data_IF_874227849714
#
_entry.id   IF_874227849714
#
_cell.length_a   1.000
_cell.length_b   1.000
_cell.length_c   1.000
_cell.angle_alpha   90.00
_cell.angle_beta   90.00
_cell.angle_gamma   90.00
#
_symmetry.space_group_name_H-M   'P 1'
#
loop_
_entity.id
_entity.type
_entity.pdbx_description
1 polymer ?
#
# COMPACT_ATOMS: atom_id res chain seq x y z
N UNK A 1 -4.98 -11.12 -1.57
CA UNK A 1 -3.40 -10.78 -0.61
C UNK A 1 -2.35 -12.03 -0.73
N UNK A 2 -1.63 -12.72 -1.12
CA UNK A 2 -0.82 -13.71 -1.46
C UNK A 2 -1.17 -15.40 -0.29
N UNK A 3 0.37 -15.79 -0.49
CA UNK A 3 0.99 -16.58 0.44
C UNK A 3 1.53 -15.95 1.47
N UNK A 4 1.03 -16.88 2.69
CA UNK A 4 1.81 -16.44 3.80
C UNK A 4 2.61 -17.63 4.54
N UNK A 5 3.94 -17.04 5.27
CA UNK A 5 5.26 -17.83 5.04
C UNK A 5 5.29 -17.24 6.87
N UNK A 6 5.07 -18.54 7.32
CA UNK A 6 5.68 -18.25 8.95
C UNK A 6 7.02 -19.06 9.09
N UNK A 7 8.16 -18.55 9.61
CA UNK A 7 9.24 -19.49 9.99
C UNK A 7 9.50 -18.76 11.29
N UNK A 8 9.38 -20.27 12.47
CA UNK A 8 10.26 -20.20 13.44
C UNK A 8 11.07 -20.80 13.90
N UNK A 9 11.92 -20.21 15.18
CA UNK A 9 13.23 -21.29 15.68
C UNK A 9 12.96 -21.02 17.23
N UNK A 10 13.12 -22.26 17.36
CA UNK A 10 12.56 -23.07 18.96
C UNK A 10 14.12 -23.26 19.27
N UNK A 11 14.27 -23.30 21.02
CA UNK A 11 15.64 -23.87 21.41
C UNK A 11 15.19 -25.58 21.64
N UNK A 12 15.93 -25.92 22.33
CA UNK A 12 15.99 -27.66 22.92
C UNK A 12 14.22 -27.77 23.76
N UNK A 13 13.82 -26.81 24.31
CA UNK A 13 12.61 -26.28 25.33
C UNK A 13 11.36 -25.97 24.85
N UNK A 14 11.66 -25.79 23.58
CA UNK A 14 10.47 -25.14 22.43
C UNK A 14 10.20 -23.72 22.91
N UNK A 15 10.87 -23.29 23.55
CA UNK A 15 11.12 -21.97 23.40
C UNK A 15 11.46 -20.77 22.55
N UNK A 16 11.03 -20.04 22.07
CA UNK A 16 10.59 -18.94 20.67
C UNK A 16 12.24 -18.12 20.82
N UNK A 17 13.02 -18.33 19.84
CA UNK A 17 14.41 -17.59 19.61
C UNK A 17 14.17 -16.98 18.58
N UNK A 18 13.81 -16.98 17.31
CA UNK A 18 13.57 -16.05 16.01
C UNK A 18 12.25 -16.49 15.66
N UNK A 19 11.38 -15.53 15.11
CA UNK A 19 10.49 -15.34 14.15
C UNK A 19 10.48 -14.45 13.11
N UNK A 20 10.55 -14.85 11.72
CA UNK A 20 10.05 -14.55 10.27
C UNK A 20 8.57 -14.91 9.76
N UNK A 21 8.01 -13.33 9.44
CA UNK A 21 7.01 -13.61 9.03
C UNK A 21 6.70 -12.83 7.54
N UNK A 22 6.63 -13.45 6.09
CA UNK A 22 6.40 -13.15 5.06
C UNK A 22 5.00 -13.03 4.58
N UNK A 23 4.34 -11.97 5.19
CA UNK A 23 3.22 -11.84 4.62
C UNK A 23 2.65 -11.41 3.48
N UNK A 24 1.05 -11.98 3.03
CA UNK A 24 1.13 -11.97 1.68
C UNK A 24 0.88 -11.10 0.80
N UNK A 25 0.46 -9.75 1.91
CA UNK A 25 0.14 -8.48 1.37
C UNK A 25 1.23 -7.76 1.05
N UNK A 26 2.31 -7.97 1.93
CA UNK A 26 4.27 -7.44 1.82
C UNK A 26 4.56 -7.89 0.36
N UNK A 27 3.86 -9.22 -0.26
CA UNK A 27 4.48 -9.20 -1.57
C UNK A 27 4.07 -8.97 -2.82
N UNK A 28 2.53 -8.19 -2.43
CA UNK A 28 2.32 -7.37 -3.46
C UNK A 28 2.34 -5.68 -3.59
N UNK A 29 3.30 -4.96 -2.79
CA UNK A 29 3.37 -4.16 -2.61
C UNK A 29 3.98 -3.67 -3.73
N UNK A 30 5.09 -4.18 -4.64
CA UNK A 30 5.41 -3.59 -5.72
C UNK A 30 4.27 -3.77 -7.28
N UNK A 31 3.11 -4.65 -7.14
CA UNK A 31 2.43 -4.54 -7.78
C UNK A 31 1.41 -3.07 -7.68
N UNK A 32 1.12 -3.15 -6.33
CA UNK A 32 0.20 -2.35 -5.73
C UNK A 32 0.84 -0.70 -6.38
N UNK A 33 1.86 -0.62 -6.12
CA UNK A 33 3.21 0.33 -6.75
C UNK A 33 3.06 0.49 -8.04
N UNK A 34 2.87 -0.37 -8.76
CA UNK A 34 2.85 -0.44 -10.42
C UNK A 34 1.29 0.30 -10.96
N UNK A 35 0.24 -0.52 -10.26
CA UNK A 35 -1.02 0.08 -10.40
C UNK A 35 -1.77 1.67 -10.01
N UNK A 36 -1.01 2.42 -9.11
CA UNK A 36 -1.08 3.51 -8.55
C UNK A 36 -0.52 4.08 -9.74
N UNK A 37 1.02 3.61 -9.97
CA UNK A 37 1.67 4.25 -11.40
C UNK A 37 0.98 4.77 -12.41
N UNK A 38 -0.01 3.62 -12.74
CA UNK A 38 -0.42 3.56 -14.60
C UNK A 38 -1.95 4.00 -14.06
N UNK A 39 -2.57 4.44 -13.13
CA UNK A 39 -3.58 4.93 -12.71
C UNK A 39 -3.62 6.78 -13.14
N UNK A 40 -1.98 6.84 -12.41
CA UNK A 40 -1.72 8.37 -12.35
C UNK A 40 -1.38 8.47 -13.85
N UNK A 41 -0.71 7.74 -14.94
CA UNK A 41 -0.18 7.95 -16.14
C UNK A 41 -1.70 7.94 -17.20
N UNK A 42 -2.87 7.68 -16.58
CA UNK A 42 -3.87 7.37 -17.28
C UNK A 42 -4.89 8.43 -17.56
N UNK A 43 -5.21 9.29 -16.10
CA UNK A 43 -6.31 9.83 -15.35
C UNK A 43 -5.04 11.27 -15.05
N UNK A 44 -3.86 11.78 -14.94
CA UNK A 44 -3.88 13.29 -14.26
C UNK A 44 -3.32 13.44 -15.51
N UNK A 45 -3.88 14.42 -16.01
CA UNK A 45 -3.94 15.21 -17.52
C UNK A 45 -4.09 16.80 -17.03
N UNK A 46 -3.66 17.15 -16.34
CA UNK A 46 -3.58 18.74 -15.42
C UNK A 46 -4.36 19.40 -15.18
N UNK A 47 -5.70 18.59 -15.16
CA UNK A 47 -6.66 18.90 -14.02
C UNK A 47 -6.91 18.91 -12.79
N UNK A 48 -5.62 18.36 -12.17
CA UNK A 48 -5.23 18.46 -10.59
C UNK A 48 -5.94 17.28 -10.16
N UNK A 49 -5.93 16.84 -8.76
CA UNK A 49 -6.49 15.58 -7.68
C UNK A 49 -7.87 15.79 -7.92
N UNK A 50 -8.91 15.87 -8.20
CA UNK A 50 -10.22 15.24 -8.25
C UNK A 50 -10.53 14.06 -7.59
N UNK A 51 -11.96 13.94 -7.21
CA UNK A 51 -12.34 13.08 -6.54
C UNK A 51 -12.47 11.41 -7.50
N UNK A 52 -12.94 11.96 -8.40
CA UNK A 52 -12.86 10.67 -9.44
C UNK A 52 -11.23 9.68 -9.58
N UNK A 53 -10.28 10.89 -9.53
CA UNK A 53 -8.79 9.97 -9.39
C UNK A 53 -8.46 9.56 -8.10
N UNK A 54 -8.95 9.85 -7.07
CA UNK A 54 -8.60 9.27 -5.92
C UNK A 54 -9.59 8.14 -5.33
N UNK A 55 -10.84 7.96 -6.03
CA UNK A 55 -11.72 6.93 -5.67
C UNK A 55 -11.02 5.69 -6.65
N UNK A 56 -10.38 6.43 -7.83
CA UNK A 56 -9.94 5.01 -8.95
C UNK A 56 -8.04 4.26 -8.09
N UNK A 57 -7.76 5.51 -7.50
CA UNK A 57 -6.22 5.04 -6.51
C UNK A 57 -6.02 4.36 -5.53
N UNK A 58 -7.84 4.29 -4.65
CA UNK A 58 -8.06 3.28 -3.88
C UNK A 58 -8.34 1.98 -4.06
N UNK A 59 -9.69 2.25 -5.13
CA UNK A 59 -10.14 1.03 -5.92
C UNK A 59 -9.06 0.02 -6.82
N UNK A 60 -8.15 0.68 -7.73
CA UNK A 60 -6.89 0.11 -7.70
C UNK A 60 -6.55 -0.55 -6.61
N UNK A 61 -5.59 0.04 -5.78
CA UNK A 61 -5.26 -0.81 -3.82
C UNK A 61 -6.52 -1.61 -3.86
N UNK A 62 -7.66 -1.67 -3.26
CA UNK A 62 -8.58 -2.72 -3.01
C UNK A 62 -8.91 -3.71 -3.72
N UNK A 63 -8.21 -3.63 -5.15
CA UNK A 63 -8.58 -4.94 -6.05
C UNK A 63 -7.28 -6.26 -5.27
N UNK A 64 -6.28 -5.78 -4.81
CA UNK A 64 -5.45 -6.13 -4.17
C UNK A 64 -5.74 -7.39 -2.93
N UNK A 65 -7.04 -6.70 -1.55
CA UNK A 65 -7.49 -6.82 -0.79
C UNK A 65 -6.59 -6.89 0.28
N UNK A 66 -5.75 -5.59 0.60
CA UNK A 66 -4.58 -5.43 1.39
C UNK A 66 -5.16 -5.42 2.12
N UNK A 67 -4.41 -6.79 2.74
CA UNK A 67 -4.78 -6.79 5.04
C UNK A 67 -3.52 -5.65 5.25
N UNK A 68 -3.95 -4.20 5.47
CA UNK A 68 -3.04 -3.35 5.75
C UNK A 68 -2.58 -3.76 7.48
N UNK A 69 -3.37 -4.63 7.88
CA UNK A 69 -3.41 -4.54 9.54
C UNK A 69 -2.62 -5.85 9.81
N UNK A 70 -2.58 -7.11 8.61
CA UNK A 70 -2.02 -8.04 8.72
C UNK A 70 -0.41 -7.95 8.24
N UNK A 71 -0.11 -7.15 7.84
CA UNK A 71 1.21 -6.83 6.68
C UNK A 71 2.03 -5.83 7.70
N UNK A 72 1.59 -4.89 8.27
CA UNK A 72 2.13 -3.72 8.89
C UNK A 72 1.61 -3.60 10.35
N UNK A 73 0.96 -4.85 10.81
CA UNK A 73 0.28 -4.84 12.12
C UNK A 73 -0.38 -3.56 12.84
N UNK A 74 -0.56 -2.41 11.55
CA UNK A 74 -1.49 -1.19 12.03
C UNK A 74 -2.70 -1.62 12.12
N UNK A 75 -3.87 -0.57 12.73
CA UNK A 75 -5.07 -0.51 12.52
C UNK A 75 -6.29 0.09 11.81
N UNK A 76 -6.52 -0.85 11.17
CA UNK A 76 -7.96 -0.65 10.59
C UNK A 76 -8.34 0.24 9.85
N UNK A 77 -7.66 1.83 9.55
CA UNK A 77 -7.82 2.98 8.73
C UNK A 77 -6.90 2.61 6.86
N UNK A 78 -7.42 3.31 6.03
CA UNK A 78 -6.87 3.05 4.59
C UNK A 78 -6.58 4.47 4.54
N UNK A 79 -5.72 5.71 5.12
CA UNK A 79 -5.46 6.78 5.03
C UNK A 79 -5.13 6.85 3.89
N UNK A 80 -5.65 8.09 3.10
CA UNK A 80 -5.34 8.07 1.90
C UNK A 80 -4.73 9.51 1.73
N UNK A 81 -3.03 9.49 1.75
CA UNK A 81 -2.24 10.84 1.13
C UNK A 81 -1.59 10.75 0.13
N UNK A 82 -2.09 11.60 -0.67
CA UNK A 82 -1.76 12.07 -2.22
C UNK A 82 -0.92 13.30 -2.27
N UNK A 83 0.26 13.58 -2.85
CA UNK A 83 0.77 15.05 -3.26
C UNK A 83 0.49 14.43 -4.66
N UNK A 84 0.53 15.82 -5.79
CA UNK A 84 0.91 16.33 -6.99
C UNK A 84 2.23 16.68 -7.01
N UNK A 85 3.35 16.65 -6.98
CA UNK A 85 4.73 17.10 -7.01
C UNK A 85 5.40 17.48 -9.06
N UNK A 86 5.36 18.98 -9.03
CA UNK A 86 5.85 19.27 -10.46
C UNK A 86 7.06 18.94 -10.76
N UNK A 87 7.55 19.33 -12.41
CA UNK A 87 8.58 18.75 -12.61
C UNK A 87 10.03 19.39 -11.75
N UNK A 88 9.24 20.12 -11.14
CA UNK A 88 10.61 21.30 -10.57
C UNK A 88 10.52 20.89 -9.17
N UNK A 89 9.80 19.78 -8.56
CA UNK A 89 9.81 19.62 -7.23
C UNK A 89 9.25 20.15 -6.65
N UNK A 90 8.03 21.35 -6.96
CA UNK A 90 7.13 21.77 -6.39
C UNK A 90 5.85 21.32 -6.18
N UNK A 91 5.18 21.42 -4.90
CA UNK A 91 4.37 20.68 -4.55
C UNK A 91 3.00 21.27 -5.25
N UNK A 92 2.72 20.94 -6.48
CA UNK A 92 1.13 21.52 -6.54
C UNK A 92 0.08 21.24 -6.23
N UNK A 93 -0.72 20.11 -5.50
CA UNK A 93 -1.53 19.91 -4.70
C UNK A 93 -1.61 18.60 -3.74
N UNK A 94 -1.92 19.12 -2.69
CA UNK A 94 -1.97 17.62 -1.82
C UNK A 94 -3.58 17.47 -1.41
N UNK A 95 -3.79 16.32 -0.76
CA UNK A 95 -5.28 15.93 -0.85
C UNK A 95 -4.84 14.77 0.09
N UNK A 96 -5.73 14.95 1.33
CA UNK A 96 -5.76 14.11 2.34
C UNK A 96 -6.86 13.52 3.11
N UNK A 97 -6.91 11.75 3.00
CA UNK A 97 -8.33 11.84 3.59
C UNK A 97 -8.12 10.18 4.24
N UNK A 98 -8.57 10.36 5.55
CA UNK A 98 -8.83 10.05 6.51
C UNK A 98 -9.81 8.32 7.15
#
# INVERSE_FOLDING_TARGET
RGTLFHEYHVNEDGILQKVNLLIATGQNNLAMNRTVKQIALHHINGNGLNEGILNRIEHGIRLFDPCLSCSTHAYGQMPLHVQLVGPQGELLEERIRN
#
